data_IF_815375163596
#
_entry.id   IF_815375163596
#
_cell.length_a   1.000
_cell.length_b   1.000
_cell.length_c   1.000
_cell.angle_alpha   90.00
_cell.angle_beta   90.00
_cell.angle_gamma   90.00
#
_symmetry.space_group_name_H-M   'P 1'
#
loop_
_entity.id
_entity.type
_entity.pdbx_description
1 polymer ?
#
# COMPACT_ATOMS: atom_id res chain seq x y z
N UNK A 1 -9.55 -27.79 -25.64
CA UNK A 1 -9.62 -26.47 -25.82
C UNK A 1 -9.88 -26.33 -24.33
N UNK A 2 -8.83 -25.61 -23.81
CA UNK A 2 -9.11 -25.09 -22.45
C UNK A 2 -9.87 -23.33 -23.10
N UNK A 3 -11.74 -23.92 -22.12
CA UNK A 3 -12.42 -22.18 -22.23
C UNK A 3 -11.06 -21.17 -21.62
N UNK A 4 -10.46 -20.29 -22.54
CA UNK A 4 -9.65 -18.99 -21.28
C UNK A 4 -11.02 -18.37 -20.99
N UNK A 5 -11.22 -18.62 -20.05
CA UNK A 5 -11.90 -17.54 -19.19
C UNK A 5 -11.30 -16.12 -18.80
N UNK A 6 -10.55 -15.74 -20.05
CA UNK A 6 -10.23 -14.02 -19.62
C UNK A 6 -11.39 -13.35 -19.36
N UNK A 7 -11.62 -13.11 -17.93
CA UNK A 7 -12.65 -11.72 -17.77
C UNK A 7 -12.49 -10.89 -18.90
N UNK A 8 -13.78 -10.59 -19.67
CA UNK A 8 -13.57 -9.64 -20.40
C UNK A 8 -13.90 -8.32 -19.85
N UNK A 9 -13.21 -8.16 -18.95
CA UNK A 9 -13.52 -6.00 -18.05
C UNK A 9 -13.71 -5.79 -19.38
N UNK A 10 -14.54 -4.84 -18.96
CA UNK A 10 -15.23 -3.92 -19.56
C UNK A 10 -14.67 -3.13 -20.95
N UNK A 11 -13.49 -3.75 -21.57
CA UNK A 11 -12.89 -2.81 -22.57
C UNK A 11 -13.40 -2.18 -23.60
N UNK A 12 -14.55 -3.11 -23.81
CA UNK A 12 -15.19 -2.95 -25.09
C UNK A 12 -15.95 -1.59 -24.75
N UNK A 13 -15.99 -1.22 -23.43
CA UNK A 13 -16.94 0.51 -23.13
C UNK A 13 -16.02 1.37 -23.36
N UNK A 14 -15.15 1.17 -23.93
CA UNK A 14 -13.73 2.33 -24.37
C UNK A 14 -14.12 3.25 -25.42
N UNK A 15 -14.48 4.38 -25.12
CA UNK A 15 -14.71 5.38 -26.32
C UNK A 15 -13.84 5.97 -26.72
N UNK A 16 -12.14 5.31 -26.52
CA UNK A 16 -11.28 5.77 -27.40
C UNK A 16 -10.90 7.34 -27.21
N UNK A 17 -11.39 8.01 -25.91
CA UNK A 17 -11.08 9.42 -26.06
C UNK A 17 -9.80 9.75 -25.19
N UNK A 18 -8.80 8.93 -25.25
CA UNK A 18 -7.30 9.46 -24.83
C UNK A 18 -7.55 9.65 -23.15
N UNK A 19 -8.17 10.30 -22.35
CA UNK A 19 -8.11 10.51 -21.34
C UNK A 19 -7.22 9.89 -20.03
N UNK A 20 -7.31 8.35 -20.45
CA UNK A 20 -5.95 7.58 -19.57
C UNK A 20 -4.57 7.52 -19.67
N UNK A 21 -4.00 8.14 -21.17
CA UNK A 21 -3.23 8.68 -21.54
C UNK A 21 -2.59 9.84 -20.92
N UNK A 22 -3.02 10.84 -20.72
CA UNK A 22 -3.07 12.07 -20.47
C UNK A 22 -2.42 12.16 -18.86
N UNK A 23 -2.98 11.21 -18.04
CA UNK A 23 -2.90 10.37 -16.65
C UNK A 23 -1.92 10.01 -16.46
N UNK A 24 -0.95 9.07 -17.12
CA UNK A 24 -0.01 7.96 -17.21
C UNK A 24 0.98 8.51 -16.73
N UNK A 25 1.82 8.34 -15.62
CA UNK A 25 3.11 9.05 -15.17
C UNK A 25 4.26 8.30 -16.27
N UNK A 26 3.65 7.10 -16.50
CA UNK A 26 5.01 6.03 -17.04
C UNK A 26 4.95 6.81 -18.88
N UNK A 27 3.57 7.31 -19.32
CA UNK A 27 4.01 7.57 -20.68
C UNK A 27 4.70 8.83 -21.00
N UNK A 28 4.02 9.44 -19.86
CA UNK A 28 5.30 10.95 -19.84
C UNK A 28 6.72 10.61 -19.25
N UNK A 29 7.09 10.03 -18.74
CA UNK A 29 8.52 10.29 -18.80
C UNK A 29 9.12 8.69 -19.02
N UNK A 30 8.66 7.69 -19.88
CA UNK A 30 9.01 6.69 -20.54
C UNK A 30 8.40 6.19 -22.32
N UNK A 31 9.27 6.45 -23.19
CA UNK A 31 8.76 6.84 -24.71
C UNK A 31 8.72 5.23 -25.31
N UNK A 32 9.41 4.65 -24.53
CA UNK A 32 9.25 2.61 -24.71
C UNK A 32 8.03 2.42 -24.37
N UNK A 33 7.22 3.36 -23.68
CA UNK A 33 5.54 2.55 -23.03
C UNK A 33 4.84 3.45 -23.88
N UNK A 34 3.95 2.21 -24.97
CA UNK A 34 2.89 2.73 -25.67
C UNK A 34 2.02 3.44 -25.02
N UNK A 35 1.28 3.83 -23.51
CA UNK A 35 0.68 4.02 -22.95
C UNK A 35 -0.26 3.26 -22.50
N UNK A 36 -1.21 3.69 -21.53
CA UNK A 36 -2.76 2.77 -21.09
C UNK A 36 -3.68 2.20 -22.10
N UNK A 37 -3.77 2.75 -23.07
CA UNK A 37 -4.98 2.71 -23.92
C UNK A 37 -4.52 1.58 -24.52
N UNK A 38 -3.01 1.58 -25.40
CA UNK A 38 -2.83 0.67 -26.27
C UNK A 38 -2.58 -0.58 -25.35
N UNK A 39 -2.53 -0.46 -24.30
CA UNK A 39 -1.59 -1.56 -23.61
C UNK A 39 -3.12 -2.36 -22.93
N UNK A 40 -4.02 -1.61 -22.58
CA UNK A 40 -5.27 -1.86 -21.50
C UNK A 40 -5.84 -2.60 -22.83
N UNK A 41 -7.29 -1.04 -23.04
CA UNK A 41 -8.31 -1.73 -24.05
C UNK A 41 -8.44 -2.08 -25.35
N UNK A 42 -7.07 -1.66 -26.24
CA UNK A 42 -6.71 -1.50 -27.55
C UNK A 42 -6.05 -2.91 -27.75
N UNK A 43 -5.13 -3.38 -26.85
CA UNK A 43 -4.46 -4.65 -26.54
C UNK A 43 -5.33 -5.49 -26.34
N UNK A 44 -6.25 -5.85 -25.48
CA UNK A 44 -7.13 -6.59 -25.26
C UNK A 44 -8.12 -7.09 -26.58
N UNK A 45 -8.46 -6.36 -27.67
CA UNK A 45 -9.27 -6.22 -28.69
C UNK A 45 -8.09 -7.17 -29.11
N UNK A 46 -7.02 -6.86 -29.78
CA UNK A 46 -6.19 -7.72 -30.38
C UNK A 46 -5.92 -8.74 -29.71
N UNK A 47 -5.73 -9.43 -28.27
CA UNK A 47 -5.37 -11.05 -27.76
C UNK A 47 -7.15 -11.70 -27.78
N UNK A 48 -7.61 -11.16 -27.91
CA UNK A 48 -8.62 -11.77 -28.35
C UNK A 48 -9.08 -12.05 -29.75
N UNK A 49 -8.52 -11.24 -30.78
CA UNK A 49 -8.90 -11.89 -31.70
C UNK A 49 -7.35 -12.38 -32.20
N UNK A 50 -6.37 -12.00 -32.09
CA UNK A 50 -5.58 -13.06 -32.86
C UNK A 50 -4.50 -13.79 -31.90
N UNK A 51 -5.19 -14.47 -30.80
CA UNK A 51 -4.68 -15.18 -29.84
C UNK A 51 -3.89 -14.28 -28.81
N UNK A 52 -2.35 -14.99 -28.48
CA UNK A 52 -1.59 -14.45 -28.03
C UNK A 52 -0.79 -13.32 -28.41
N UNK A 53 -1.47 -12.21 -27.49
CA UNK A 53 -0.44 -11.60 -27.86
C UNK A 53 0.55 -10.32 -26.82
N UNK A 54 1.46 -10.67 -26.83
CA UNK A 54 2.69 -9.78 -25.59
C UNK A 54 3.64 -8.61 -25.94
N UNK A 55 3.60 -7.81 -25.76
CA UNK A 55 4.11 -6.34 -26.28
C UNK A 55 5.05 -6.75 -24.66
N UNK A 56 6.44 -6.38 -24.65
CA UNK A 56 7.17 -6.24 -23.47
C UNK A 56 6.98 -4.95 -23.38
N UNK A 57 6.36 -3.65 -23.81
CA UNK A 57 6.17 -2.80 -23.04
C UNK A 57 5.66 -2.62 -21.37
N UNK A 58 4.34 -3.65 -22.31
CA UNK A 58 3.47 -4.33 -20.46
C UNK A 58 4.65 -4.16 -19.39
N UNK A 59 5.37 -4.34 -19.06
CA UNK A 59 6.13 -4.17 -17.92
C UNK A 59 6.49 -3.02 -17.32
N UNK A 60 6.10 -2.16 -18.13
CA UNK A 60 6.04 -0.76 -17.35
C UNK A 60 5.01 -0.01 -16.83
N UNK A 61 3.96 -0.84 -16.56
CA UNK A 61 2.65 -0.11 -16.29
C UNK A 61 3.22 -0.51 -14.91
N UNK A 62 2.72 0.40 -13.72
CA UNK A 62 3.13 0.48 -12.18
C UNK A 62 1.82 0.31 -11.50
N UNK A 63 0.73 -0.39 -12.26
CA UNK A 63 -0.59 -0.81 -11.82
C UNK A 63 -0.81 0.37 -10.31
N UNK A 64 -0.80 1.56 -10.97
CA UNK A 64 -1.00 3.22 -9.88
C UNK A 64 -2.71 3.16 -10.20
N UNK A 65 -3.44 2.40 -11.18
CA UNK A 65 -5.01 2.63 -11.39
C UNK A 65 -5.26 4.03 -12.00
N UNK A 66 -4.77 5.00 -12.01
CA UNK A 66 -4.70 6.17 -12.37
C UNK A 66 -5.74 6.44 -13.64
N UNK A 67 -5.27 5.91 -14.59
CA UNK A 67 -5.79 5.40 -15.80
C UNK A 67 -7.15 4.74 -15.42
N UNK A 68 -7.75 4.17 -14.56
CA UNK A 68 -8.94 3.99 -14.38
C UNK A 68 -9.92 4.92 -13.27
N UNK A 69 -8.96 5.93 -12.81
CA UNK A 69 -9.84 6.95 -12.09
C UNK A 69 -9.93 7.80 -13.16
N UNK A 70 -9.58 8.14 -14.04
CA UNK A 70 -9.98 9.07 -15.11
C UNK A 70 -10.54 8.72 -16.15
N UNK A 71 -11.18 7.39 -16.30
CA UNK A 71 -11.47 6.42 -17.50
C UNK A 71 -13.26 7.70 -16.94
N UNK A 72 -13.58 8.04 -18.10
CA UNK A 72 -15.42 8.49 -17.81
C UNK A 72 -16.28 6.77 -18.36
N UNK A 73 -16.01 5.81 -19.04
CA UNK A 73 -16.55 4.93 -19.46
C UNK A 73 -16.31 4.02 -18.30
N UNK A 74 -15.66 4.29 -16.99
CA UNK A 74 -15.36 2.92 -15.75
C UNK A 74 -14.40 2.07 -16.75
N UNK A 75 -13.71 1.81 -17.46
CA UNK A 75 -12.96 0.85 -17.98
C UNK A 75 -11.82 0.73 -16.75
N UNK A 76 -11.58 -0.86 -16.75
CA UNK A 76 -10.32 -1.21 -15.55
C UNK A 76 -8.97 -1.20 -16.31
N UNK A 77 -8.77 -0.06 -16.63
CA UNK A 77 -7.43 -0.14 -18.16
C UNK A 77 -5.81 -0.87 -17.30
N UNK A 78 -5.62 -0.75 -16.33
CA UNK A 78 -4.79 -1.72 -15.25
C UNK A 78 -4.91 -3.07 -15.18
N UNK A 79 -6.05 -3.28 -14.62
CA UNK A 79 -6.24 -4.72 -14.72
C UNK A 79 -6.28 -5.46 -15.69
N UNK A 80 -6.40 -4.91 -17.46
CA UNK A 80 -6.26 -5.74 -18.52
C UNK A 80 -5.02 -5.54 -18.64
N UNK A 81 -4.09 -4.62 -18.00
CA UNK A 81 -2.85 -5.04 -18.87
C UNK A 81 -2.40 -5.85 -17.38
N UNK A 82 -2.26 -5.72 -16.14
CA UNK A 82 -2.10 -6.64 -15.41
C UNK A 82 -2.60 -8.15 -15.54
N UNK A 83 -3.42 -8.57 -16.23
CA UNK A 83 -4.10 -10.16 -16.48
C UNK A 83 -3.11 -10.09 -17.73
N UNK A 84 -2.90 -9.39 -18.55
CA UNK A 84 -2.21 -9.66 -19.87
C UNK A 84 -0.89 -9.92 -19.36
N UNK A 85 -0.56 -10.05 -18.47
CA UNK A 85 1.36 -9.73 -17.89
C UNK A 85 0.75 -11.10 -17.29
N UNK A 86 -0.09 -11.17 -16.49
CA UNK A 86 0.26 -12.51 -15.28
C UNK A 86 -0.15 -13.38 -16.56
N UNK A 87 -1.02 -13.36 -17.13
CA UNK A 87 -1.27 -14.74 -18.76
C UNK A 87 -0.29 -15.38 -19.49
N UNK A 88 0.17 -13.76 -20.07
CA UNK A 88 1.23 -13.84 -21.30
C UNK A 88 2.46 -13.89 -20.96
N UNK A 89 3.14 -13.69 -19.96
CA UNK A 89 4.41 -13.27 -19.43
C UNK A 89 5.02 -14.89 -19.08
N UNK A 90 5.47 -15.07 -19.93
CA UNK A 90 6.11 -16.88 -19.55
C UNK A 90 7.63 -16.69 -19.11
N UNK A 91 7.73 -15.53 -18.40
CA UNK A 91 9.45 -15.69 -18.14
C UNK A 91 9.36 -15.76 -16.59
N UNK A 92 9.61 -17.26 -16.16
CA UNK A 92 9.96 -17.19 -14.73
C UNK A 92 10.69 -15.68 -13.70
N UNK A 93 9.93 -15.28 -12.57
CA UNK A 93 10.76 -14.43 -11.75
C UNK A 93 12.53 -14.62 -11.19
N UNK A 94 13.27 -13.25 -11.67
CA UNK A 94 13.99 -13.03 -11.33
C UNK A 94 14.37 -13.89 -10.10
N UNK A 95 15.94 -13.87 -9.23
CA UNK A 95 15.79 -13.90 -8.15
C UNK A 95 15.69 -12.93 -7.25
N UNK A 96 16.19 -11.56 -7.50
CA UNK A 96 16.15 -10.30 -7.27
C UNK A 96 14.60 -9.92 -6.67
N UNK A 97 13.68 -10.41 -8.24
CA UNK A 97 11.65 -10.20 -7.46
C UNK A 97 11.57 -11.20 -6.51
N UNK A 98 11.85 -12.03 -6.70
CA UNK A 98 11.66 -13.26 -5.64
C UNK A 98 12.19 -12.87 -4.09
N UNK A 99 13.20 -12.00 -3.89
CA UNK A 99 13.58 -11.31 -2.79
C UNK A 99 13.27 -10.09 -2.49
N UNK A 100 13.01 -9.26 -3.27
CA UNK A 100 11.85 -8.00 -3.04
C UNK A 100 10.09 -8.65 -2.75
N UNK A 101 10.29 -9.53 -3.12
CA UNK A 101 8.43 -10.20 -2.80
C UNK A 101 8.34 -10.98 -1.94
N UNK A 102 9.49 -11.31 -1.36
CA UNK A 102 9.21 -12.21 -0.28
C UNK A 102 9.98 -11.88 1.56
N UNK A 103 9.30 -10.39 1.60
CA UNK A 103 9.36 -9.98 2.93
C UNK A 103 9.55 -10.80 4.18
N UNK A 104 7.53 -11.33 4.17
CA UNK A 104 6.90 -11.95 4.67
C UNK A 104 7.83 -13.36 5.30
N UNK A 105 8.58 -14.00 4.30
CA UNK A 105 9.49 -15.07 4.43
C UNK A 105 10.89 -14.27 4.71
N UNK A 106 11.44 -13.27 4.49
CA UNK A 106 12.64 -13.20 4.71
C UNK A 106 12.52 -12.03 6.25
N UNK A 107 11.38 -11.90 6.47
CA UNK A 107 11.34 -10.90 7.57
C UNK A 107 11.36 -11.71 8.92
N UNK A 108 10.99 -12.87 8.88
CA UNK A 108 11.44 -13.58 10.64
C UNK A 108 13.18 -13.37 11.05
N UNK A 109 13.91 -13.80 9.62
CA UNK A 109 15.35 -14.06 9.79
C UNK A 109 16.36 -12.84 9.56
N UNK A 110 15.60 -11.97 8.77
CA UNK A 110 15.75 -10.54 8.48
C UNK A 110 16.00 -9.71 10.41
N UNK A 111 15.17 -10.00 10.55
CA UNK A 111 14.80 -9.76 12.19
C UNK A 111 15.53 -9.80 13.28
N UNK A 112 16.03 -11.43 12.81
CA UNK A 112 16.64 -11.99 14.35
C UNK A 112 17.92 -11.33 14.18
N UNK A 113 18.61 -10.88 13.20
CA UNK A 113 19.65 -10.58 13.04
C UNK A 113 19.47 -9.06 12.52
N UNK A 114 18.66 -8.22 12.74
CA UNK A 114 18.24 -7.23 12.26
C UNK A 114 19.60 -6.00 12.48
N UNK A 115 20.75 -5.53 13.52
CA UNK A 115 21.66 -4.78 13.20
C UNK A 115 22.66 -5.22 12.16
N UNK A 116 22.79 -6.47 12.44
CA UNK A 116 24.28 -7.06 11.10
C UNK A 116 23.17 -6.88 9.65
N UNK A 117 22.23 -7.31 9.29
CA UNK A 117 21.62 -7.11 8.21
C UNK A 117 21.17 -5.23 7.23
N UNK A 118 20.98 -4.17 8.75
CA UNK A 118 20.85 -3.20 8.58
C UNK A 118 21.98 -2.22 8.23
N UNK A 119 23.30 -2.71 9.32
CA UNK A 119 24.66 -1.93 8.81
C UNK A 119 25.11 -2.97 7.49
N UNK A 120 25.37 -4.10 7.04
CA UNK A 120 25.49 -4.41 5.90
C UNK A 120 24.90 -3.52 4.38
N UNK A 121 23.33 -3.53 4.67
CA UNK A 121 22.57 -2.87 3.59
C UNK A 121 22.75 -1.52 3.65
N UNK A 122 23.77 -0.96 4.25
CA UNK A 122 23.78 0.74 4.60
C UNK A 122 25.26 0.90 3.59
N UNK A 123 26.15 -0.10 3.84
CA UNK A 123 27.78 -0.18 3.46
C UNK A 123 27.24 0.02 1.68
N UNK A 124 28.48 1.11 0.87
CA UNK A 124 28.31 1.18 -0.36
C UNK A 124 28.92 -0.27 -1.50
N UNK A 125 29.63 -0.32 -0.76
CA UNK A 125 30.75 -2.23 -1.32
C UNK A 125 29.50 -2.60 -1.19
N UNK A 126 28.53 -3.01 -0.50
CA UNK A 126 27.22 -3.91 -0.54
C UNK A 126 26.12 -3.92 -1.11
N UNK A 127 26.13 -2.75 -1.29
CA UNK A 127 25.18 -2.12 -2.76
C UNK A 127 25.32 -2.18 -3.78
N UNK A 128 26.89 -1.75 -4.14
CA UNK A 128 27.26 -1.69 -5.37
C UNK A 128 27.14 -3.27 -5.51
N UNK A 129 27.91 -4.37 -5.23
CA UNK A 129 27.58 -6.06 -5.46
C UNK A 129 26.41 -6.45 -5.22
N UNK A 130 25.00 -5.63 -5.08
CA UNK A 130 23.56 -6.34 -5.01
C UNK A 130 23.79 -5.44 -6.47
N UNK A 131 23.60 -4.26 -7.31
CA UNK A 131 23.33 -3.74 -8.03
C UNK A 131 24.23 -4.57 -9.37
N UNK A 132 25.76 -4.91 -9.09
CA UNK A 132 25.85 -6.06 -10.15
C UNK A 132 25.52 -7.17 -10.43
N UNK A 133 25.09 -7.72 -9.24
CA UNK A 133 24.63 -9.44 -9.46
C UNK A 133 23.61 -9.82 -9.42
N UNK A 134 22.19 -8.85 -8.91
CA UNK A 134 21.02 -9.28 -9.17
C UNK A 134 19.81 -7.87 -9.36
N UNK A 135 21.12 -6.69 -9.72
CA UNK A 135 20.22 -5.17 -10.15
C UNK A 135 19.51 -4.68 -9.44
N UNK A 136 19.64 -5.12 -7.95
CA UNK A 136 18.85 -3.66 -7.05
C UNK A 136 20.10 -2.57 -7.37
N UNK A 137 19.39 -0.91 -7.51
CA UNK A 137 19.77 0.08 -7.34
C UNK A 137 20.69 0.56 -6.70
N UNK A 138 22.06 0.60 -6.39
CA UNK A 138 23.13 1.25 -5.18
C UNK A 138 22.79 2.79 -4.73
N UNK A 139 21.81 3.30 -5.86
CA UNK A 139 21.65 4.73 -5.16
C UNK A 139 20.11 4.74 -4.14
N UNK A 140 19.67 3.15 -4.40
CA UNK A 140 18.41 3.26 -3.50
C UNK A 140 18.94 3.03 -1.66
N UNK A 141 17.78 3.72 -1.15
CA UNK A 141 17.66 3.11 0.00
C UNK A 141 16.85 1.64 0.19
N UNK A 142 17.87 0.97 1.37
CA UNK A 142 16.94 -0.61 1.44
C UNK A 142 16.30 -0.01 2.39
N UNK A 143 15.19 -0.69 2.74
CA UNK A 143 14.32 -0.95 3.72
C UNK A 143 14.75 -1.58 4.91
N UNK A 144 14.95 -1.17 6.38
CA UNK A 144 15.42 -1.66 7.24
C UNK A 144 14.18 -2.75 8.12
N UNK A 145 15.20 -3.68 8.84
CA UNK A 145 14.41 -4.52 9.60
C UNK A 145 14.68 -3.89 11.46
N UNK A 146 13.10 -4.31 11.86
CA UNK A 146 13.13 -4.22 13.48
C UNK A 146 13.70 -5.45 13.76
N UNK A 147 14.36 -4.96 15.32
CA UNK A 147 15.26 -6.11 15.79
C UNK A 147 14.11 -7.25 16.65
N UNK A 148 12.84 -6.16 16.94
CA UNK A 148 11.59 -6.45 17.74
C UNK A 148 10.67 -6.32 16.55
N UNK A 149 10.04 -7.83 16.26
CA UNK A 149 8.30 -7.84 15.39
C UNK A 149 7.65 -7.15 16.02
N UNK A 150 6.26 -6.78 15.47
CA UNK A 150 5.14 -6.50 15.98
C UNK A 150 4.62 -7.16 16.63
N UNK A 151 3.73 -8.52 16.24
CA UNK A 151 3.65 -9.28 17.04
C UNK A 151 3.98 -9.88 17.73
N UNK A 152 5.83 -10.07 18.01
CA UNK A 152 6.01 -9.92 19.57
C UNK A 152 6.17 -9.41 20.48
N UNK A 153 6.04 -7.70 19.97
CA UNK A 153 5.72 -7.04 21.06
C UNK A 153 4.39 -6.98 21.32
N UNK A 154 3.84 -6.98 20.79
CA UNK A 154 1.71 -7.13 20.90
C UNK A 154 1.73 -8.22 22.03
N UNK A 155 2.27 -9.59 21.89
CA UNK A 155 1.90 -10.82 22.46
C UNK A 155 2.38 -10.49 23.85
N UNK A 156 3.66 -9.91 24.36
CA UNK A 156 4.39 -9.40 25.25
C UNK A 156 3.51 -8.44 25.75
N UNK A 157 3.34 -7.29 25.45
CA UNK A 157 3.12 -6.20 26.03
C UNK A 157 1.15 -5.97 25.87
N UNK A 158 0.81 -6.03 24.95
CA UNK A 158 -1.01 -5.70 24.69
C UNK A 158 -2.01 -6.87 24.84
N UNK A 159 -1.64 -7.69 24.45
CA UNK A 159 -2.62 -8.85 24.00
C UNK A 159 -3.48 -9.09 25.49
N UNK A 160 -3.26 -9.04 26.77
CA UNK A 160 -3.40 -9.58 27.74
C UNK A 160 -4.80 -8.36 28.17
N UNK A 161 -4.24 -7.29 27.33
CA UNK A 161 -5.34 -6.08 27.70
C UNK A 161 -6.73 -6.63 27.17
N UNK A 162 -6.52 -7.39 25.65
CA UNK A 162 -7.53 -6.37 24.55
C UNK A 162 -8.53 -6.99 24.71
N UNK A 163 -9.40 -8.50 25.72
CA UNK A 163 -10.65 -8.78 25.62
C UNK A 163 -11.05 -7.80 26.85
N UNK A 164 -10.39 -6.69 27.78
CA UNK A 164 -11.44 -6.24 28.87
C UNK A 164 -11.69 -4.81 27.69
N UNK A 165 -12.22 -4.42 26.62
CA UNK A 165 -12.34 -3.76 26.01
C UNK A 165 -13.79 -4.57 25.46
N UNK A 166 -15.11 -3.11 25.34
CA UNK A 166 -16.67 -3.43 25.11
C UNK A 166 -16.52 -3.57 23.39
N UNK A 167 -15.27 -2.98 22.90
CA UNK A 167 -15.76 -3.45 21.55
C UNK A 167 -14.83 -3.54 20.71
N UNK A 168 -14.26 -4.12 19.47
CA UNK A 168 -13.65 -5.23 19.16
C UNK A 168 -13.31 -5.14 17.48
N UNK A 169 -11.76 -5.08 16.99
CA UNK A 169 -11.66 -5.30 15.99
C UNK A 169 -10.65 -6.42 15.82
N UNK A 170 -10.44 -6.82 14.70
CA UNK A 170 -9.24 -7.67 13.57
C UNK A 170 -8.41 -6.52 13.48
N UNK A 171 -6.84 -6.92 13.55
CA UNK A 171 -6.00 -5.70 12.66
C UNK A 171 -4.92 -6.55 11.84
N UNK A 172 -5.44 -6.27 10.80
CA UNK A 172 -4.60 -6.67 9.82
C UNK A 172 -3.48 -5.99 9.41
N UNK A 173 -2.43 -6.42 9.93
CA UNK A 173 -0.75 -5.49 10.17
C UNK A 173 0.14 -5.75 8.92
N UNK A 174 -0.08 -6.46 8.04
CA UNK A 174 1.05 -6.66 6.72
C UNK A 174 2.05 -7.09 7.46
N UNK A 175 3.08 -7.02 6.28
CA UNK A 175 4.52 -7.49 6.76
C UNK A 175 5.47 -6.02 6.82
N UNK A 176 5.14 -4.65 6.38
CA UNK A 176 5.82 -3.67 6.92
C UNK A 176 5.60 -3.24 8.27
N UNK A 177 4.82 -3.29 8.93
CA UNK A 177 4.96 -2.79 9.79
C UNK A 177 4.54 -4.04 10.81
N UNK A 178 4.69 -5.42 10.45
CA UNK A 178 5.25 -6.19 11.46
C UNK A 178 7.18 -6.15 11.44
N UNK A 179 7.69 -6.29 10.63
CA UNK A 179 9.23 -6.38 10.22
C UNK A 179 10.00 -5.06 9.50
N UNK A 180 9.35 -4.28 9.13
CA UNK A 180 10.38 -3.11 8.91
C UNK A 180 9.82 -1.82 9.76
N UNK A 181 8.69 -1.10 10.37
CA UNK A 181 8.13 -0.24 11.53
C UNK A 181 6.78 -1.08 12.05
N UNK A 182 7.45 -1.00 13.05
CA UNK A 182 6.63 -1.93 14.33
C UNK A 182 5.92 -0.74 15.04
N UNK A 183 6.65 0.41 14.97
CA UNK A 183 6.00 1.49 15.49
C UNK A 183 4.46 1.63 15.02
N UNK A 184 4.50 1.94 13.98
CA UNK A 184 3.24 1.84 13.14
C UNK A 184 2.19 1.07 13.98
N UNK A 185 2.56 0.19 14.27
CA UNK A 185 1.23 -0.91 14.20
C UNK A 185 1.17 -0.96 16.01
N UNK A 186 2.30 -0.27 17.08
CA UNK A 186 2.12 0.00 18.12
C UNK A 186 0.93 1.43 18.39
N UNK A 187 1.14 2.28 17.54
CA UNK A 187 0.34 3.58 17.47
C UNK A 187 -0.87 3.49 17.04
N UNK A 188 -1.17 2.49 15.77
CA UNK A 188 -2.42 2.08 15.37
C UNK A 188 -3.17 1.11 17.11
N UNK A 189 -2.19 0.71 17.56
CA UNK A 189 -3.07 -0.01 19.03
C UNK A 189 -3.16 0.65 20.65
N UNK A 190 -2.36 1.21 20.04
CA UNK A 190 -2.58 2.97 21.25
C UNK A 190 -3.67 3.56 20.81
N UNK A 191 -3.75 3.95 19.60
CA UNK A 191 -5.00 4.64 19.31
C UNK A 191 -6.68 4.09 19.51
N UNK A 192 -6.59 2.91 18.49
CA UNK A 192 -7.80 1.65 19.02
C UNK A 192 -8.41 1.83 19.91
N UNK A 193 -6.87 1.73 21.63
CA UNK A 193 -7.27 1.07 22.47
C UNK A 193 -7.96 2.37 23.48
N UNK A 194 -7.25 3.98 22.88
CA UNK A 194 -7.59 4.98 23.20
C UNK A 194 -9.54 5.29 22.68
N UNK A 195 -9.29 4.96 21.52
CA UNK A 195 -11.06 5.04 21.40
C UNK A 195 -12.12 3.89 22.09
N UNK A 196 -11.34 2.84 22.80
CA UNK A 196 -12.30 1.60 23.53
C UNK A 196 -12.66 0.52 22.73
N UNK A 197 -11.67 0.88 21.84
CA UNK A 197 -11.28 -1.07 21.06
C UNK A 197 -10.49 -1.64 21.54
N UNK A 198 -10.43 -3.19 21.67
CA UNK A 198 -10.17 -4.41 21.52
C UNK A 198 -9.22 -4.15 20.62
N UNK A 199 -8.12 -4.92 20.38
CA UNK A 199 -6.94 -5.01 18.81
C UNK A 199 -7.06 -6.42 19.18
N UNK A 200 -7.47 -7.15 17.84
CA UNK A 200 -7.28 -8.86 17.83
C UNK A 200 -5.98 -8.75 16.68
N UNK A 201 -4.60 -9.85 16.84
CA UNK A 201 -4.52 -10.10 15.68
C UNK A 201 -5.12 -11.28 14.80
N UNK A 202 -4.74 -11.27 13.46
CA UNK A 202 -5.31 -12.16 12.54
C UNK A 202 -4.56 -13.42 12.55
N UNK A 203 -5.11 -14.67 13.18
CA UNK A 203 -4.62 -15.87 13.41
C UNK A 203 -4.40 -16.51 11.53
N UNK A 204 -3.17 -16.52 11.36
CA UNK A 204 -3.03 -17.32 9.99
C UNK A 204 -2.78 -16.21 8.77
N UNK A 205 -2.66 -14.81 9.46
CA UNK A 205 -2.45 -13.82 8.62
C UNK A 205 -1.16 -13.99 7.92
N UNK A 206 -1.48 -13.37 6.56
CA UNK A 206 -0.36 -13.93 5.27
C UNK A 206 -0.33 -12.41 4.87
N UNK A 207 1.11 -11.92 4.20
CA UNK A 207 1.10 -10.88 4.02
C UNK A 207 -0.09 -10.74 2.20
N UNK A 208 -0.50 -9.70 2.05
CA UNK A 208 -1.25 -9.22 1.25
C UNK A 208 -1.14 -9.85 -0.27
N UNK A 209 -0.33 -9.73 -0.60
CA UNK A 209 0.72 -10.53 -2.01
C UNK A 209 0.69 -9.53 -3.28
N UNK A 210 0.73 -8.27 -2.77
CA UNK A 210 0.84 -7.42 -4.21
C UNK A 210 2.17 -7.16 -4.08
N UNK A 211 3.11 -7.34 -3.61
CA UNK A 211 4.38 -7.79 -4.34
C UNK A 211 4.55 -8.63 -5.03
N UNK A 212 4.43 -9.98 -4.35
CA UNK A 212 4.09 -11.40 -5.50
C UNK A 212 3.28 -11.18 -6.83
N UNK A 213 1.99 -10.39 -6.56
CA UNK A 213 0.96 -10.24 -7.93
C UNK A 213 2.29 -9.25 -9.12
N UNK A 214 3.04 -8.05 -8.36
CA UNK A 214 3.71 -7.11 -8.90
C UNK A 214 4.83 -7.61 -9.66
N UNK A 215 4.75 -8.77 -9.23
CA UNK A 215 6.51 -9.97 -9.93
C UNK A 215 6.25 -11.16 -10.41
N UNK A 216 4.87 -11.16 -10.90
CA UNK A 216 4.58 -12.19 -11.87
C UNK A 216 4.63 -13.92 -10.96
N UNK A 217 4.00 -13.92 -9.10
CA UNK A 217 4.34 -14.80 -8.39
C UNK A 217 3.18 -15.45 -8.70
N UNK A 218 2.12 -15.16 -8.94
CA UNK A 218 0.33 -15.70 -8.92
C UNK A 218 0.13 -16.43 -7.76
N UNK A 219 1.09 -17.76 -8.26
CA UNK A 219 0.61 -19.25 -7.62
C UNK A 219 0.83 -18.49 -6.05
N UNK A 220 1.94 -18.13 -5.42
CA UNK A 220 2.45 -17.52 -4.08
C UNK A 220 1.06 -16.45 -4.02
N UNK A 221 0.83 -15.63 -4.55
CA UNK A 221 -0.28 -14.86 -4.05
C UNK A 221 -1.47 -15.56 -4.07
N UNK A 222 -1.89 -16.32 -4.64
CA UNK A 222 -2.87 -16.62 -4.51
C UNK A 222 -3.04 -17.84 -3.30
N UNK A 223 -1.85 -18.05 -3.31
CA UNK A 223 -2.60 -19.37 -1.48
C UNK A 223 -2.15 -18.20 -0.31
N UNK A 224 -1.65 -17.05 -0.51
CA UNK A 224 -2.03 -16.26 0.62
C UNK A 224 -2.86 -15.40 0.32
N UNK A 225 -3.70 -15.28 -0.33
CA UNK A 225 -5.18 -14.70 -0.65
C UNK A 225 -6.21 -15.80 0.17
N UNK A 226 -6.10 -16.90 -0.57
CA UNK A 226 -6.71 -18.11 0.30
C UNK A 226 -7.09 -18.02 1.83
N UNK A 227 -5.48 -17.96 2.17
CA UNK A 227 -5.14 -18.52 3.47
C UNK A 227 -5.71 -16.76 4.52
N UNK A 228 -5.49 -15.67 3.86
CA UNK A 228 -6.29 -14.37 4.33
C UNK A 228 -7.86 -14.22 3.96
N UNK A 229 -8.32 -15.08 3.39
CA UNK A 229 -10.05 -15.37 3.63
C UNK A 229 -10.37 -16.17 4.35
N UNK A 230 -9.88 -16.85 4.20
CA UNK A 230 -10.16 -17.81 5.31
C UNK A 230 -9.87 -17.51 7.14
N UNK A 231 -8.93 -16.47 6.96
CA UNK A 231 -8.61 -16.11 8.78
C UNK A 231 -9.56 -15.04 8.65
N UNK A 232 -10.25 -13.77 7.83
CA UNK A 232 -11.04 -13.42 7.79
C UNK A 232 -12.29 -13.98 8.63
N UNK A 233 -12.81 -14.31 7.10
CA UNK A 233 -14.09 -15.23 7.93
C UNK A 233 -13.98 -15.79 9.33
N UNK A 234 -13.16 -16.16 9.60
CA UNK A 234 -12.45 -16.24 11.47
C UNK A 234 -13.28 -15.24 12.82
N UNK A 235 -12.42 -14.13 11.83
CA UNK A 235 -12.52 -12.82 12.63
C UNK A 235 -13.56 -12.55 12.35
N UNK A 236 -14.63 -12.50 10.97
CA UNK A 236 -16.03 -12.23 11.24
C UNK A 236 -16.97 -13.23 11.86
N UNK A 237 -16.94 -13.91 11.83
CA UNK A 237 -17.13 -15.06 13.05
C UNK A 237 -17.28 -15.03 14.19
N UNK A 238 -16.37 -14.19 15.18
CA UNK A 238 -16.29 -13.43 16.14
C UNK A 238 -16.72 -11.57 16.53
N UNK A 239 -17.69 -11.68 15.05
CA UNK A 239 -18.15 -10.11 14.90
C UNK A 239 -16.96 -9.06 14.82
N UNK A 240 -15.71 -9.09 14.58
CA UNK A 240 -14.60 -8.22 14.28
C UNK A 240 -14.51 -7.78 12.87
N UNK A 241 -14.45 -6.36 12.82
CA UNK A 241 -14.60 -5.90 11.53
C UNK A 241 -12.71 -5.93 11.21
N UNK A 242 -11.78 -6.26 10.02
CA UNK A 242 -10.47 -6.16 9.75
C UNK A 242 -10.05 -4.81 9.00
N UNK A 243 -9.55 -4.29 10.14
CA UNK A 243 -8.87 -2.77 9.70
C UNK A 243 -7.16 -2.74 9.50
N UNK A 244 -6.79 -2.02 8.99
CA UNK A 244 -5.54 -2.20 8.00
C UNK A 244 -4.72 -0.66 8.06
N UNK A 245 -4.06 0.05 8.24
CA UNK A 245 -3.13 1.16 7.90
C UNK A 245 -2.40 1.23 6.75
N UNK A 246 -2.84 0.21 5.97
CA UNK A 246 -1.87 0.57 4.79
C UNK A 246 -2.72 0.33 3.50
N UNK A 247 -2.80 1.59 2.94
CA UNK A 247 -3.92 2.05 1.65
C UNK A 247 -3.47 0.81 0.42
N UNK A 248 -2.00 0.31 0.49
CA UNK A 248 -1.92 -0.40 -0.62
C UNK A 248 -1.97 -2.16 -0.49
N UNK A 249 -2.47 -2.49 1.07
CA UNK A 249 -2.63 -3.98 1.58
C UNK A 249 -4.52 -3.25 1.05
N UNK A 250 -5.13 -2.94 1.88
CA UNK A 250 -6.38 -2.25 1.78
C UNK A 250 -6.53 -2.92 0.12
N UNK A 251 -6.03 -1.84 -0.86
CA UNK A 251 -6.48 -2.05 -2.37
C UNK A 251 -6.39 -3.64 -2.73
N UNK A 252 -5.34 -4.41 -2.40
CA UNK A 252 -4.91 -5.70 -2.64
C UNK A 252 -6.05 -6.67 -2.22
N UNK A 253 -6.57 -6.67 -0.94
CA UNK A 253 -7.33 -7.09 -0.43
C UNK A 253 -9.04 -7.07 -1.14
N UNK A 254 -9.53 -5.52 -1.14
CA UNK A 254 -10.49 -5.41 -2.18
C UNK A 254 -10.62 -5.49 -3.33
N UNK A 255 -9.65 -5.17 -4.24
CA UNK A 255 -9.70 -5.13 -5.57
C UNK A 255 -9.33 -6.38 -6.56
N UNK A 256 -7.69 -6.34 -5.93
CA UNK A 256 -6.95 -7.37 -6.97
C UNK A 256 -7.09 -9.03 -6.52
N UNK A 257 -7.80 -9.19 -5.58
CA UNK A 257 -7.99 -10.47 -5.03
C UNK A 257 -9.05 -11.14 -6.22
N UNK A 258 -10.52 -10.40 -6.13
CA UNK A 258 -10.88 -11.14 -7.49
C UNK A 258 -10.85 -11.01 -8.57
N UNK A 259 -9.94 -9.52 -8.91
CA UNK A 259 -9.87 -9.54 -10.65
C UNK A 259 -8.42 -9.82 -10.62
N UNK A 260 -7.45 -10.37 -10.21
CA UNK A 260 -6.38 -10.34 -10.76
C UNK A 260 -6.31 -11.85 -10.16
N UNK A 261 -6.35 -12.40 -8.96
CA UNK A 261 -6.38 -14.03 -8.61
C UNK A 261 -7.50 -14.47 -8.49
N UNK A 262 -8.24 -13.92 -9.04
CA UNK A 262 -9.89 -15.19 -8.70
C UNK A 262 -10.13 -15.59 -8.00
N UNK A 263 -9.67 -15.07 -6.49
CA UNK A 263 -10.28 -14.82 -5.27
C UNK A 263 -11.57 -14.49 -4.82
N UNK A 264 -12.27 -15.00 -4.40
CA UNK A 264 -13.67 -14.37 -3.91
C UNK A 264 -13.91 -13.85 -2.69
N UNK A 265 -13.98 -12.43 -2.45
CA UNK A 265 -13.82 -11.65 -1.52
C UNK A 265 -15.26 -11.45 -0.96
N UNK A 266 -16.39 -11.48 -1.74
CA UNK A 266 -17.52 -10.99 -1.64
C UNK A 266 -18.40 -10.30 -0.31
N UNK A 267 -18.21 -11.93 0.16
CA UNK A 267 -18.32 -11.89 1.58
C UNK A 267 -18.10 -10.86 3.03
N UNK A 268 -16.68 -10.73 2.63
CA UNK A 268 -15.81 -10.25 3.38
C UNK A 268 -15.52 -8.60 2.84
N UNK A 269 -15.12 -8.19 1.99
CA UNK A 269 -14.73 -6.96 1.46
C UNK A 269 -15.34 -5.87 2.06
N UNK A 270 -16.69 -6.19 2.39
CA UNK A 270 -17.81 -4.54 3.34
C UNK A 270 -17.21 -4.65 4.86
N UNK A 271 -16.35 -5.73 5.36
CA UNK A 271 -15.85 -5.67 6.73
C UNK A 271 -14.16 -5.35 6.28
N UNK A 272 -13.67 -4.90 5.54
CA UNK A 272 -11.92 -4.53 5.51
C UNK A 272 -11.87 -2.90 5.54
N UNK A 273 -11.55 -2.28 6.04
CA UNK A 273 -11.68 -0.63 6.03
C UNK A 273 -10.24 -0.60 6.59
N UNK A 274 -9.90 0.89 5.72
CA UNK A 274 -8.61 1.39 6.35
C UNK A 274 -9.27 2.37 7.51
N UNK A 275 -7.93 2.29 8.57
CA UNK A 275 -8.33 2.55 9.60
C UNK A 275 -9.04 4.58 9.65
N UNK A 276 -8.34 5.19 8.06
CA UNK A 276 -8.62 6.62 8.42
C UNK A 276 -10.18 7.09 8.17
N UNK A 277 -11.14 6.24 7.06
CA UNK A 277 -12.25 6.40 7.16
C UNK A 277 -12.84 5.77 7.97
N UNK A 278 -12.90 5.02 8.75
CA UNK A 278 -13.04 3.83 10.10
C UNK A 278 -13.42 5.17 11.14
N UNK A 279 -12.14 5.76 11.33
CA UNK A 279 -12.02 6.78 12.19
C UNK A 279 -12.74 7.63 12.42
N UNK A 280 -12.75 8.85 11.02
CA UNK A 280 -13.33 10.16 10.92
C UNK A 280 -14.97 9.76 10.72
N UNK A 281 -15.00 8.65 10.54
CA UNK A 281 -16.99 8.36 10.24
C UNK A 281 -17.29 8.36 11.87
N UNK A 282 -16.58 7.90 12.73
CA UNK A 282 -17.24 7.46 13.94
C UNK A 282 -17.02 8.77 14.75
N UNK A 283 -15.93 9.29 14.37
CA UNK A 283 -15.64 11.26 15.08
C UNK A 283 -16.59 11.74 14.76
N UNK A 284 -17.22 12.18 13.36
CA UNK A 284 -17.98 12.89 12.93
C UNK A 284 -19.18 12.36 12.96
N UNK A 285 -19.80 11.05 13.47
CA UNK A 285 -20.97 10.60 13.87
C UNK A 285 -21.10 11.47 15.59
N UNK A 286 -20.11 11.72 16.21
CA UNK A 286 -19.87 11.88 17.53
C UNK A 286 -20.02 10.41 18.67
N UNK A 287 -19.66 9.49 17.72
CA UNK A 287 -19.87 8.13 18.77
C UNK A 287 -18.43 8.21 19.38
N UNK A 288 -17.09 8.47 18.96
CA UNK A 288 -15.39 8.66 19.28
C UNK A 288 -15.70 9.97 19.44
N UNK A 289 -14.82 10.47 20.67
CA UNK A 289 -14.41 11.24 21.16
C UNK A 289 -13.23 11.73 21.22
N UNK A 290 -12.48 12.27 20.83
CA UNK A 290 -10.69 12.68 20.62
C UNK A 290 -10.78 13.91 21.19
N UNK A 291 -9.48 13.80 21.98
CA UNK A 291 -8.92 14.36 23.22
C UNK A 291 -7.90 14.93 22.61
N UNK A 292 -7.61 16.14 22.22
CA UNK A 292 -6.21 16.50 21.84
C UNK A 292 -5.15 17.02 22.88
N UNK A 293 -3.90 16.93 22.25
CA UNK A 293 -2.65 17.55 23.36
C UNK A 293 -2.94 19.15 23.42
N UNK A 294 -3.13 19.61 24.58
CA UNK A 294 -2.59 21.08 24.80
C UNK A 294 -1.25 21.76 23.99
N UNK A 295 -1.45 22.81 23.46
CA UNK A 295 -0.14 22.90 22.45
C UNK A 295 0.35 22.43 21.38
N UNK A 296 0.06 20.99 21.33
CA UNK A 296 0.86 20.24 19.91
C UNK A 296 0.27 21.28 18.54
N UNK A 297 1.42 21.48 17.88
CA UNK A 297 1.65 22.05 16.99
C UNK A 297 2.50 21.19 15.72
N UNK A 298 2.17 21.58 14.96
CA UNK A 298 2.93 20.85 13.44
C UNK A 298 2.52 21.28 12.06
N UNK A 299 3.38 21.52 10.93
CA UNK A 299 3.25 21.39 9.73
C UNK A 299 3.46 20.44 8.61
N UNK A 300 2.44 20.16 8.09
CA UNK A 300 2.55 18.55 7.45
C UNK A 300 2.02 19.19 5.52
N UNK A 301 3.03 18.14 5.01
CA UNK A 301 2.17 18.37 3.24
C UNK A 301 1.35 16.94 3.52
N UNK A 302 0.20 16.44 3.11
CA UNK A 302 -0.46 15.20 2.61
C UNK A 302 -0.11 15.09 0.90
N UNK A 303 0.29 13.87 0.83
CA UNK A 303 0.67 13.06 -0.46
C UNK A 303 -0.40 12.09 -0.19
N UNK A 304 -1.45 11.90 -0.98
CA UNK A 304 -2.35 10.71 -1.20
C UNK A 304 -1.98 9.73 -2.28
N UNK A 305 -1.41 9.02 -2.04
CA UNK A 305 -1.16 7.34 -2.54
C UNK A 305 -2.24 7.05 -3.66
N UNK A 306 -1.82 7.05 -5.35
CA UNK A 306 -2.25 6.44 -6.04
C UNK A 306 -3.70 5.25 -5.23
N UNK A 307 -3.21 4.24 -5.22
CA UNK A 307 -3.56 3.25 -4.41
C UNK A 307 -5.14 3.98 -3.93
N UNK A 308 -4.97 5.09 -2.64
CA UNK A 308 -5.82 5.81 -1.70
C UNK A 308 -6.73 6.69 -2.91
N UNK A 309 -6.12 7.03 -3.78
CA UNK A 309 -6.84 8.09 -5.04
C UNK A 309 -8.01 7.02 -5.64
N UNK A 310 -7.50 5.95 -6.04
CA UNK A 310 -8.25 4.63 -6.81
C UNK A 310 -9.40 4.10 -6.28
N UNK A 311 -9.59 4.29 -4.35
CA UNK A 311 -10.56 3.93 -3.81
C UNK A 311 -11.17 4.85 -3.03
N UNK A 312 -11.13 6.30 -3.82
CA UNK A 312 -11.67 7.37 -3.26
C UNK A 312 -11.64 7.23 -1.94
N UNK A 313 -10.95 6.99 -1.10
CA UNK A 313 -10.08 7.35 0.20
C UNK A 313 -9.73 8.58 0.84
N UNK A 314 -9.22 9.02 -0.28
CA UNK A 314 -8.07 10.36 0.32
C UNK A 314 -9.04 11.56 1.01
N UNK A 315 -10.08 11.56 0.79
CA UNK A 315 -10.92 12.51 1.74
C UNK A 315 -11.21 12.55 2.92
N UNK A 316 -11.37 11.04 3.58
CA UNK A 316 -11.54 11.10 4.56
C UNK A 316 -9.98 11.11 5.64
N UNK A 317 -8.82 10.71 5.08
CA UNK A 317 -7.65 11.02 5.93
C UNK A 317 -7.63 12.39 5.94
N UNK A 318 -7.74 13.25 4.95
CA UNK A 318 -7.60 15.27 5.00
C UNK A 318 -8.45 15.38 5.77
N UNK A 319 -9.54 14.80 5.88
CA UNK A 319 -10.93 15.21 6.80
C UNK A 319 -10.35 15.66 8.51
N UNK A 320 -10.31 14.15 8.63
CA UNK A 320 -9.32 13.39 9.71
C UNK A 320 -8.53 14.31 10.41
N UNK A 321 -7.41 14.79 9.55
CA UNK A 321 -6.27 15.28 10.15
C UNK A 321 -6.62 16.98 10.26
N UNK A 322 -7.08 17.42 9.52
CA UNK A 322 -8.03 18.70 9.55
C UNK A 322 -8.61 18.64 11.26
N UNK A 323 -9.13 17.50 11.65
CA UNK A 323 -9.71 17.83 13.23
C UNK A 323 -8.47 18.03 14.13
N UNK A 324 -7.16 17.71 13.86
CA UNK A 324 -6.11 17.77 14.90
C UNK A 324 -5.90 19.61 14.72
N UNK A 325 -6.16 20.13 15.89
CA UNK A 325 -6.00 21.50 16.46
C UNK A 325 -4.10 21.48 16.07
N UNK A 326 -4.03 22.51 15.35
CA UNK A 326 -2.33 23.06 15.46
C UNK A 326 -1.24 22.06 13.98
N UNK A 327 -2.62 20.86 13.96
CA UNK A 327 -1.64 20.32 12.31
C UNK A 327 -2.07 21.77 11.27
N UNK A 328 -0.90 22.42 10.85
CA UNK A 328 -1.13 23.25 9.76
C UNK A 328 -0.79 22.03 8.53
N UNK A 329 -2.13 22.08 7.51
CA UNK A 329 -1.74 20.62 6.61
C UNK A 329 -2.62 21.30 5.33
N UNK A 330 -1.26 21.15 4.42
CA UNK A 330 -1.07 21.06 3.15
C UNK A 330 -1.56 20.45 2.43
N UNK A 331 -2.23 20.64 1.55
CA UNK A 331 -3.13 19.48 0.10
C UNK A 331 -2.01 19.20 -0.98
N UNK A 332 -1.38 18.16 -1.22
CA UNK A 332 -0.68 18.17 -2.32
C UNK A 332 -1.53 17.82 -3.45
N UNK A 333 -0.72 18.15 -4.98
CA UNK A 333 -1.33 17.65 -6.19
C UNK A 333 -1.74 16.29 -5.77
N UNK A 334 -2.14 15.29 -6.90
CA UNK A 334 -2.36 13.98 -6.92
C UNK A 334 -1.61 13.61 -7.62
N UNK A 335 0.18 13.49 -7.21
CA UNK A 335 0.88 12.99 -8.06
C UNK A 335 1.75 12.09 -7.86
N UNK A 336 2.09 10.74 -8.17
CA UNK A 336 3.01 9.24 -8.29
C UNK A 336 4.05 9.67 -8.04
N UNK A 337 4.27 8.96 -6.66
CA UNK A 337 6.03 8.93 -6.30
C UNK A 337 6.71 8.45 -7.01
N UNK A 338 6.44 7.62 -7.63
CA UNK A 338 7.69 6.35 -8.77
C UNK A 338 7.57 5.31 -7.97
N UNK A 339 7.81 4.78 -7.17
CA UNK A 339 8.65 3.69 -6.68
C UNK A 339 7.82 2.56 -7.21
N UNK A 340 6.64 2.43 -6.75
CA UNK A 340 5.37 1.76 -7.48
C UNK A 340 5.89 0.51 -6.61
N UNK A 341 5.74 0.04 -5.46
CA UNK A 341 5.93 -1.52 -4.56
C UNK A 341 8.02 -1.36 -4.97
N UNK A 342 7.78 -2.96 -5.63
CA UNK A 342 8.96 -3.16 -6.30
C UNK A 342 9.66 -2.08 -6.98
N UNK A 343 8.81 -1.87 -8.22
CA UNK A 343 9.53 -1.43 -9.30
C UNK A 343 10.55 -0.19 -9.61
N UNK A 344 10.74 0.12 -8.80
CA UNK A 344 11.83 1.28 -8.38
C UNK A 344 13.07 0.90 -8.04
N UNK A 345 12.68 -0.26 -7.26
CA UNK A 345 14.13 -0.63 -6.91
C UNK A 345 15.23 -0.90 -7.37
N UNK A 346 14.26 -1.56 -8.68
CA UNK A 346 14.75 -1.87 -10.01
C UNK A 346 16.25 -1.04 -10.71
N UNK A 347 17.46 -1.50 -11.16
CA UNK A 347 18.51 -0.69 -11.19
C UNK A 347 17.57 0.08 -12.88
N UNK A 348 17.18 -0.61 -14.13
CA UNK A 348 16.71 -0.54 -14.93
C UNK A 348 15.50 0.18 -14.96
N UNK A 349 15.33 0.55 -13.68
CA UNK A 349 13.77 1.17 -13.18
C UNK A 349 14.04 2.83 -12.43
N UNK A 350 15.14 2.92 -11.67
CA UNK A 350 15.53 3.82 -11.33
C UNK A 350 15.51 5.29 -11.47
N UNK A 351 16.06 5.42 -12.91
CA UNK A 351 15.99 6.77 -13.25
C UNK A 351 14.39 6.83 -14.25
N UNK A 352 13.74 6.35 -14.27
CA UNK A 352 11.93 6.84 -14.43
C UNK A 352 11.26 7.08 -13.52
N UNK A 353 11.93 6.15 -12.69
CA UNK A 353 10.89 6.16 -11.36
C UNK A 353 11.48 7.30 -10.35
N UNK A 354 12.69 7.94 -10.60
CA UNK A 354 12.97 9.33 -9.99
C UNK A 354 12.35 10.77 -10.90
N UNK A 355 12.08 10.51 -12.47
CA UNK A 355 11.71 11.37 -13.26
C UNK A 355 9.97 11.49 -12.93
N UNK A 356 9.29 10.35 -12.98
CA UNK A 356 7.90 10.25 -12.41
C UNK A 356 7.82 11.01 -10.85
N UNK A 357 8.72 10.46 -10.01
CA UNK A 357 8.61 11.35 -8.97
C UNK A 357 8.68 12.15 -8.84
N UNK A 358 9.49 12.97 -10.03
CA UNK A 358 10.35 14.64 -9.64
C UNK A 358 9.11 15.78 -9.22
N UNK A 359 7.94 15.90 -9.67
CA UNK A 359 6.86 16.77 -9.61
C UNK A 359 6.57 17.08 -8.14
N UNK A 360 5.81 15.60 -7.43
CA UNK A 360 5.67 15.23 -6.15
C UNK A 360 7.09 15.76 -4.92
N UNK A 361 8.50 15.81 -5.48
CA UNK A 361 9.04 16.10 -4.75
C UNK A 361 9.42 17.69 -4.90
N UNK A 362 9.17 18.08 -6.16
CA UNK A 362 9.04 20.18 -6.16
C UNK A 362 7.97 20.06 -5.27
N UNK A 363 6.91 19.87 -5.63
CA UNK A 363 6.08 20.15 -4.56
C UNK A 363 6.03 20.35 -3.12
N UNK A 364 6.37 19.22 -2.65
CA UNK A 364 7.08 19.19 -0.75
C UNK A 364 8.18 19.63 -0.94
N UNK A 365 9.06 20.28 -1.40
CA UNK A 365 10.27 21.09 -1.46
C UNK A 365 9.82 22.39 -1.06
N UNK A 366 8.75 23.04 -2.34
CA UNK A 366 7.47 23.93 -2.39
C UNK A 366 7.07 24.41 -0.59
N UNK A 367 6.08 23.41 -0.56
CA UNK A 367 5.51 23.69 0.68
C UNK A 367 6.35 23.43 2.05
N UNK A 368 7.63 22.90 1.81
CA UNK A 368 8.53 23.27 3.13
C UNK A 368 7.91 22.52 4.75
N UNK A 369 7.22 21.10 4.09
CA UNK A 369 6.38 20.86 5.61
C UNK A 369 7.72 20.43 6.49
N UNK A 370 7.45 19.87 8.09
CA UNK A 370 7.95 19.11 9.20
C UNK A 370 7.80 17.87 8.32
N UNK A 371 6.98 17.36 8.00
CA UNK A 371 7.10 15.51 7.74
C UNK A 371 5.94 15.62 6.25
N UNK A 372 5.66 14.52 5.80
CA UNK A 372 4.66 14.28 4.56
C UNK A 372 3.68 13.18 5.32
N UNK A 373 2.34 13.41 5.39
CA UNK A 373 1.52 12.61 6.18
C UNK A 373 1.19 11.71 4.49
N UNK A 374 1.29 10.36 5.00
CA UNK A 374 0.95 9.50 3.74
C UNK A 374 0.93 7.71 4.52
N UNK A 375 -0.40 7.14 3.55
CA UNK A 375 -0.83 5.22 4.11
C UNK A 375 0.16 4.68 3.35
N UNK A 376 0.93 4.71 2.46
CA UNK A 376 1.62 4.20 1.97
C UNK A 376 3.49 3.99 2.06
N UNK A 377 3.57 3.15 2.55
CA UNK A 377 5.21 2.46 2.97
C UNK A 377 6.16 2.72 2.15
N UNK A 378 5.42 2.05 0.77
CA UNK A 378 6.64 2.49 -0.41
C UNK A 378 6.33 3.87 -0.95
N UNK A 379 5.45 4.75 -0.63
CA UNK A 379 5.68 6.26 -1.33
C UNK A 379 6.83 6.59 -0.01
N UNK A 380 6.31 6.46 1.47
CA UNK A 380 7.26 6.78 2.19
C UNK A 380 8.78 6.57 2.22
N UNK A 381 9.31 5.59 1.56
CA UNK A 381 10.67 4.98 0.96
C UNK A 381 10.98 6.49 -0.05
N UNK A 382 10.05 6.33 -0.88
CA UNK A 382 10.51 7.16 -2.43
C UNK A 382 10.44 8.57 -1.67
N UNK A 383 9.58 9.27 -1.11
CA UNK A 383 9.47 10.34 -0.77
C UNK A 383 10.87 10.66 0.08
N UNK A 384 11.01 10.13 1.22
CA UNK A 384 12.35 10.11 2.27
C UNK A 384 13.76 10.65 1.56
N UNK A 385 14.10 8.99 0.39
CA UNK A 385 15.14 9.09 -0.28
C UNK A 385 15.64 10.48 -0.86
N UNK A 386 14.27 11.10 -1.23
CA UNK A 386 14.06 11.71 -2.83
C UNK A 386 14.33 13.11 -2.56
N UNK A 387 13.61 13.95 -1.20
CA UNK A 387 13.62 14.73 -0.80
C UNK A 387 14.32 15.32 1.08
N UNK A 388 14.26 14.58 1.13
CA UNK A 388 15.22 14.34 2.70
C UNK A 388 14.10 14.15 3.96
N UNK A 389 12.54 14.40 3.30
CA UNK A 389 11.69 15.03 4.62
C UNK A 389 11.18 13.83 4.95
N UNK A 390 10.80 14.00 6.55
CA UNK A 390 10.32 12.06 7.19
C UNK A 390 8.55 12.48 6.14
N UNK A 391 8.21 11.37 6.59
CA UNK A 391 7.01 10.47 6.05
C UNK A 391 6.53 10.10 7.31
N UNK A 392 5.26 10.55 7.70
CA UNK A 392 4.33 10.03 8.83
C UNK A 392 3.19 9.45 8.59
N UNK A 393 2.61 8.01 8.52
CA UNK A 393 1.48 7.50 8.73
C UNK A 393 0.34 8.45 9.49
N UNK A 394 -0.50 8.72 8.68
CA UNK A 394 -1.40 9.44 9.62
C UNK A 394 -2.04 9.07 11.09
N UNK A 395 -1.96 7.44 11.34
CA UNK A 395 -2.36 6.79 12.41
C UNK A 395 -1.36 7.54 13.97
N UNK A 396 0.02 7.63 13.26
CA UNK A 396 1.01 8.04 13.70
C UNK A 396 0.83 9.54 14.73
N UNK A 397 0.84 10.00 13.46
CA UNK A 397 0.18 11.38 13.62
C UNK A 397 -0.58 11.66 14.47
N UNK A 398 -2.09 10.74 14.78
CA UNK A 398 -2.81 11.01 15.61
C UNK A 398 -2.39 10.11 17.53
N UNK A 399 -1.79 9.81 16.93
CA UNK A 399 -0.92 8.88 17.93
C UNK A 399 0.06 9.75 18.64
N UNK A 400 0.32 10.39 17.98
CA UNK A 400 1.57 11.77 18.49
C UNK A 400 0.41 12.93 19.19
N UNK A 401 -0.91 13.44 18.54
CA UNK A 401 -1.53 14.66 19.03
C UNK A 401 -2.56 14.38 19.55
N UNK A 402 -3.30 13.25 19.86
CA UNK A 402 -3.96 12.80 20.67
C UNK A 402 -3.65 13.05 22.56
N UNK A 403 -4.27 13.21 23.39
CA UNK A 403 -4.19 13.30 24.94
C UNK A 403 -4.85 11.63 25.14
N UNK A 404 -4.41 10.54 25.21
CA UNK A 404 -4.34 8.99 24.96
C UNK A 404 -5.20 8.35 25.94
N UNK A 405 -4.37 9.14 27.07
CA UNK A 405 -5.32 8.58 28.27
C UNK A 405 -7.05 9.65 28.67
N UNK A 406 -6.82 10.62 28.59
CA UNK A 406 -7.99 11.53 28.38
C UNK A 406 -8.97 11.06 27.49
N UNK A 407 -8.67 10.81 25.70
CA UNK A 407 -9.73 10.20 25.25
C UNK A 407 -9.87 8.58 25.64
N UNK A 408 -9.15 7.91 26.39
CA UNK A 408 -9.51 6.70 26.91
C UNK A 408 -10.55 7.01 28.03
N UNK A 409 -10.44 7.61 28.77
CA UNK A 409 -11.72 7.93 29.66
C UNK A 409 -12.74 7.92 29.23
N UNK A 410 -12.88 8.94 28.14
CA UNK A 410 -14.43 9.42 27.30
C UNK A 410 -14.94 8.23 26.84
N UNK A 411 -14.34 7.20 26.01
CA UNK A 411 -14.49 6.33 25.02
C UNK A 411 -14.73 5.05 25.94
N UNK A 412 -13.79 4.85 27.16
CA UNK A 412 -14.21 3.42 27.33
C UNK A 412 -15.07 2.74 28.51
N UNK A 413 -15.86 4.29 29.43
CA UNK A 413 -17.02 4.09 30.02
C UNK A 413 -18.32 3.49 29.63
#
# INVERSE_FOLDING_TARGET
MQENNISTGNFEQCQKCSLCETVCPVMANNPDYGGPKRSGPDGQRYRLKNGIFYDDSLKYCLNCKRCEVACPSGVRIADLIQQARIEFSQKSPKLRDVMLASTDQMGPLASAVAPIVNFSLGLAPVKGLLDLTIGLDHRRTLPKYSSETFVHWFNKNAASKQDSYKKHISYFHGCYANYNYPQLAKDFVAVMNAFGYGVHLIEGERCCGVAKIANGMIPAATRDAKANMSAFSKSLVKGRDIITVSTTCTMTLLEEYPELLKVDNSGIKEHISLVEPFLYKAIESGELKPVWKEGWKARAAYHCPCHQERLGLGIFTTELLKMIPGLELTELESNCCGIAGTYGFKKENFKVSQMIGKKLFDDIASAAPEFVACECETCKWQIEMSTGVPVKNPVSILAEALDLEKTSELNCR
#
